data_IF_060928814472
#
_entry.id   IF_060928814472
#
_cell.length_a   1.000
_cell.length_b   1.000
_cell.length_c   1.000
_cell.angle_alpha   90.00
_cell.angle_beta   90.00
_cell.angle_gamma   90.00
#
_symmetry.space_group_name_H-M   'P 1'
#
loop_
_entity.id
_entity.type
_entity.pdbx_description
1 polymer ?
#
# COMPACT_ATOMS: atom_id res chain seq x y z
N UNK A 1 4.97 8.78 -8.26
CA UNK A 1 5.71 7.29 -7.97
C UNK A 1 6.44 7.91 -9.69
N UNK A 2 7.88 7.72 -9.35
CA UNK A 2 8.71 7.33 -10.93
C UNK A 2 9.13 6.47 -11.45
N UNK A 3 8.99 5.34 -11.09
CA UNK A 3 8.47 3.82 -12.27
C UNK A 3 7.02 4.10 -13.07
N UNK A 4 6.23 4.67 -12.68
CA UNK A 4 5.01 4.10 -13.58
C UNK A 4 4.55 5.37 -13.28
N UNK A 5 3.84 5.99 -14.62
CA UNK A 5 2.82 7.59 -14.38
C UNK A 5 1.68 7.28 -14.10
N UNK A 6 0.91 8.04 -12.85
CA UNK A 6 0.12 7.71 -12.94
C UNK A 6 -1.31 9.16 -13.02
N UNK A 7 -1.88 8.74 -13.97
CA UNK A 7 -2.82 9.91 -14.09
C UNK A 7 -4.41 9.67 -14.00
N UNK A 8 -4.55 11.29 -13.94
CA UNK A 8 -6.48 11.43 -13.36
C UNK A 8 -7.25 10.28 -13.59
N UNK A 9 -7.10 9.96 -14.86
CA UNK A 9 -8.06 8.97 -15.67
C UNK A 9 -8.14 7.43 -15.57
N UNK A 10 -6.99 7.05 -14.50
CA UNK A 10 -6.64 6.23 -14.33
C UNK A 10 -7.55 5.45 -13.31
N UNK A 11 -7.68 3.92 -13.14
CA UNK A 11 -7.78 3.77 -11.64
C UNK A 11 -7.36 2.67 -11.57
N UNK A 12 -7.16 2.93 -9.91
CA UNK A 12 -5.36 2.24 -9.16
C UNK A 12 -6.39 1.26 -7.87
N UNK A 13 -5.82 0.40 -8.04
CA UNK A 13 -6.29 -0.47 -6.71
C UNK A 13 -4.59 -0.81 -5.62
N UNK A 14 -4.71 -0.44 -4.30
CA UNK A 14 -3.85 -0.68 -3.58
C UNK A 14 -4.15 -2.07 -2.59
N UNK A 15 -3.10 -3.04 -2.47
CA UNK A 15 -3.16 -4.26 -1.95
C UNK A 15 -2.40 -4.09 -0.48
N UNK A 16 -3.03 -4.02 0.64
CA UNK A 16 -2.32 -3.89 2.01
C UNK A 16 -2.59 -2.52 2.67
N UNK A 17 -3.26 -2.98 3.63
CA UNK A 17 -4.13 -1.68 4.59
C UNK A 17 -2.52 -1.40 5.54
N UNK A 18 -1.61 -2.02 5.08
CA UNK A 18 -0.25 -1.46 6.24
C UNK A 18 0.29 0.04 6.59
N UNK A 19 1.73 0.60 6.50
CA UNK A 19 1.90 1.65 6.92
C UNK A 19 2.36 2.25 5.21
N UNK A 20 2.76 1.24 4.18
CA UNK A 20 3.10 1.78 3.04
C UNK A 20 1.71 1.59 1.93
N UNK A 21 0.71 0.78 2.22
CA UNK A 21 -0.66 0.92 1.28
C UNK A 21 -1.24 2.09 1.68
N UNK A 22 -1.33 2.28 3.00
CA UNK A 22 -1.39 4.00 3.16
C UNK A 22 -1.15 4.61 2.72
N UNK A 23 -0.02 5.14 2.96
CA UNK A 23 0.71 5.96 2.28
C UNK A 23 1.05 6.30 0.52
N UNK A 24 0.98 5.01 0.05
CA UNK A 24 0.62 4.74 -1.39
C UNK A 24 -1.01 5.14 -1.99
N UNK A 25 -1.65 5.26 -0.80
CA UNK A 25 -3.27 5.27 -1.28
C UNK A 25 -3.50 6.67 -1.48
N UNK A 26 -2.85 7.26 -0.44
CA UNK A 26 -2.72 9.05 -0.10
C UNK A 26 -2.35 9.75 -1.66
N UNK A 27 -0.93 8.94 -1.52
CA UNK A 27 0.18 9.18 -2.50
C UNK A 27 -0.75 9.71 -3.91
N UNK A 28 -1.39 8.94 -4.29
CA UNK A 28 -2.00 8.35 -5.53
C UNK A 28 -3.42 9.07 -5.48
N UNK A 29 -4.06 9.20 -4.36
CA UNK A 29 -5.08 9.68 -4.48
C UNK A 29 -4.82 11.55 -4.92
N UNK A 30 -3.61 12.07 -4.52
CA UNK A 30 -3.34 12.96 -4.91
C UNK A 30 -2.90 13.46 -6.45
N UNK A 31 -2.83 12.20 -6.96
CA UNK A 31 -2.88 12.64 -8.58
C UNK A 31 -4.71 12.81 -9.19
N UNK A 32 -5.71 12.79 -8.51
CA UNK A 32 -6.97 12.70 -8.58
C UNK A 32 -7.24 11.57 -9.91
N UNK A 33 -6.32 10.47 -9.56
CA UNK A 33 -6.57 8.78 -9.81
C UNK A 33 -7.70 8.47 -8.93
N UNK A 34 -8.76 7.69 -9.75
CA UNK A 34 -9.52 6.54 -9.10
C UNK A 34 -9.27 5.36 -7.90
N UNK A 35 -8.96 5.80 -6.89
CA UNK A 35 -7.93 5.10 -5.76
C UNK A 35 -8.79 4.01 -5.06
N UNK A 36 -8.51 3.02 -4.83
CA UNK A 36 -8.71 2.13 -4.01
C UNK A 36 -8.15 1.24 -3.32
N UNK A 37 -8.37 1.00 -1.82
CA UNK A 37 -7.36 0.53 -0.83
C UNK A 37 -7.94 -0.45 -0.60
N UNK A 38 -7.50 -1.80 -0.73
CA UNK A 38 -8.19 -3.04 0.07
C UNK A 38 -7.41 -3.78 0.77
N UNK A 39 -7.79 -3.79 2.26
CA UNK A 39 -7.15 -4.43 3.30
C UNK A 39 -7.93 -5.02 4.02
N UNK A 40 -7.45 -5.85 5.01
CA UNK A 40 -8.58 -6.81 6.05
C UNK A 40 -8.74 -6.12 7.01
N UNK A 41 -8.24 -5.03 7.49
CA UNK A 41 -8.91 -4.51 8.83
C UNK A 41 -9.00 -3.24 9.07
N UNK A 42 -10.59 -3.24 8.95
CA UNK A 42 -11.38 -1.75 9.17
C UNK A 42 -10.95 -1.29 9.98
N UNK A 43 -10.52 -0.82 10.90
CA UNK A 43 -9.80 0.51 11.99
C UNK A 43 -8.75 1.04 10.86
N UNK A 44 -8.06 0.26 10.07
CA UNK A 44 -6.37 0.88 9.21
C UNK A 44 -7.43 1.34 8.04
N UNK A 45 -8.26 0.80 7.19
CA UNK A 45 -9.25 1.56 6.28
C UNK A 45 -9.99 2.69 6.77
N UNK A 46 -10.39 2.68 7.86
CA UNK A 46 -10.84 4.22 7.93
C UNK A 46 -9.76 5.50 8.00
N UNK A 47 -8.63 4.56 8.11
CA UNK A 47 -7.76 5.90 7.98
C UNK A 47 -7.68 6.75 6.17
N UNK A 48 -7.49 5.95 5.46
CA UNK A 48 -8.03 5.69 3.95
C UNK A 48 -9.68 6.46 3.94
N UNK A 49 -10.60 6.24 4.49
CA UNK A 49 -11.90 6.56 3.88
C UNK A 49 -12.20 7.84 4.49
N UNK A 50 -11.25 8.38 5.60
CA UNK A 50 -11.18 9.74 6.11
C UNK A 50 -10.38 11.14 4.93
N UNK A 51 -9.84 9.96 4.48
CA UNK A 51 -9.08 11.02 3.04
C UNK A 51 -9.88 10.98 1.77
N UNK A 52 -11.28 10.14 2.06
CA UNK A 52 -12.23 10.19 0.68
C UNK A 52 -11.63 9.01 -0.40
N UNK A 53 -10.80 7.95 0.41
CA UNK A 53 -9.94 7.18 -0.71
C UNK A 53 -11.06 5.75 -0.21
N UNK A 54 -11.93 5.49 -1.73
CA UNK A 54 -12.64 4.54 -1.48
C UNK A 54 -11.39 3.16 -1.07
N UNK A 55 -12.68 2.30 -0.22
CA UNK A 55 -12.07 0.99 0.25
C UNK A 55 -12.50 -0.34 0.20
N UNK A 56 -12.24 -1.05 0.04
CA UNK A 56 -12.50 -2.69 0.18
C UNK A 56 -12.00 -3.65 1.26
N UNK A 57 -12.65 -4.71 1.53
CA UNK A 57 -11.99 -5.95 1.96
C UNK A 57 -11.83 -6.74 0.46
N UNK A 58 -10.76 -7.30 0.65
CA UNK A 58 -10.53 -8.66 -0.11
C UNK A 58 -11.33 -9.27 -0.84
N UNK A 59 -12.49 -9.96 0.10
CA UNK A 59 -13.41 -10.61 -0.81
C UNK A 59 -14.20 -9.69 -1.70
N UNK A 60 -14.94 -8.74 -1.27
CA UNK A 60 -15.63 -7.88 -2.02
C UNK A 60 -14.65 -6.97 -3.15
N UNK A 61 -13.15 -7.43 -3.07
CA UNK A 61 -12.62 -6.56 -4.31
C UNK A 61 -12.86 -7.45 -5.20
N UNK A 62 -12.18 -8.91 -5.09
CA UNK A 62 -12.28 -9.78 -5.79
C UNK A 62 -13.48 -9.90 -7.08
N UNK A 63 -14.66 -9.45 -6.65
CA UNK A 63 -15.84 -9.19 -7.51
C UNK A 63 -14.98 -7.70 -8.71
N UNK A 64 -14.18 -7.49 -8.57
CA UNK A 64 -13.72 -6.25 -9.80
C UNK A 64 -12.80 -6.73 -10.60
N UNK A 65 -12.72 -7.78 -11.18
CA UNK A 65 -11.03 -8.54 -11.61
C UNK A 65 -11.54 -7.54 -12.81
N UNK A 66 -9.87 -7.43 -13.52
CA UNK A 66 -9.76 -7.20 -14.72
C UNK A 66 -10.16 -5.30 -14.83
N UNK A 67 -10.37 -4.99 -13.95
CA UNK A 67 -10.76 -2.99 -13.84
C UNK A 67 -9.61 -2.48 -13.87
N UNK A 68 -8.49 -2.23 -13.43
CA UNK A 68 -7.86 -1.67 -12.73
C UNK A 68 -6.47 -1.76 -13.75
N UNK A 69 -6.71 -0.27 -14.05
CA UNK A 69 -4.88 -0.18 -15.01
C UNK A 69 -3.60 -0.10 -13.84
N UNK A 70 -3.70 0.22 -13.03
CA UNK A 70 -2.41 0.16 -12.09
C UNK A 70 -2.79 -0.93 -11.02
N UNK A 71 -2.24 -1.89 -10.67
CA UNK A 71 -1.94 -2.21 -9.66
C UNK A 71 -1.06 -2.18 -8.38
N UNK A 72 -1.04 -2.12 -7.15
CA UNK A 72 0.24 -1.70 -6.24
C UNK A 72 0.01 -2.72 -5.38
N UNK A 73 1.13 -3.78 -5.60
CA UNK A 73 1.62 -4.65 -4.53
C UNK A 73 2.11 -3.85 -3.14
N UNK A 74 1.30 -4.01 -1.86
CA UNK A 74 2.12 -3.55 -0.63
C UNK A 74 1.59 -4.23 0.23
N UNK A 75 1.36 -5.69 0.04
CA UNK A 75 0.77 -6.83 1.27
C UNK A 75 1.83 -7.39 1.80
N UNK A 76 2.71 -7.57 0.72
CA UNK A 76 4.20 -8.62 1.33
C UNK A 76 3.39 -9.95 1.28
N UNK A 77 2.24 -10.29 0.92
CA UNK A 77 1.83 -12.02 0.54
C UNK A 77 1.85 -12.37 -0.49
N UNK A 78 1.64 -13.91 -0.79
CA UNK A 78 1.37 -14.86 -1.86
C UNK A 78 0.03 -13.97 -2.14
N UNK A 79 -0.87 -14.12 -1.45
CA UNK A 79 -1.91 -14.21 -2.10
C UNK A 79 -2.61 -12.70 -2.34
N UNK A 80 -2.21 -11.57 -2.08
CA UNK A 80 -1.86 -10.29 -2.13
C UNK A 80 -1.19 -9.83 -3.61
N UNK A 81 -0.49 -10.45 -4.09
CA UNK A 81 0.10 -11.07 -5.68
C UNK A 81 -0.75 -11.39 -6.61
N UNK A 82 -1.65 -12.33 -6.31
CA UNK A 82 -2.05 -13.53 -7.14
C UNK A 82 -3.91 -12.52 -7.22
N UNK A 83 -4.23 -11.57 -6.24
CA UNK A 83 -5.17 -10.49 -6.13
C UNK A 83 -4.69 -9.50 -6.91
N UNK A 84 -3.43 -9.11 -6.69
CA UNK A 84 -3.54 -7.78 -7.59
C UNK A 84 -3.07 -8.31 -8.87
N UNK A 85 -2.64 -9.64 -9.37
CA UNK A 85 -2.88 -9.94 -10.45
C UNK A 85 -4.33 -10.61 -11.61
N UNK A 86 -5.09 -10.50 -10.04
CA UNK A 86 -6.79 -10.74 -11.03
C UNK A 86 -7.42 -9.58 -11.17
N UNK A 87 -7.09 -8.19 -10.18
CA UNK A 87 -7.45 -7.08 -10.36
C UNK A 87 -7.50 -6.48 -11.77
N UNK A 88 -6.10 -6.49 -12.38
CA UNK A 88 -5.73 -6.00 -13.45
C UNK A 88 -6.54 -5.73 -14.43
N UNK A 89 -6.74 -5.44 -15.09
CA UNK A 89 -6.77 -5.46 -17.05
C UNK A 89 -5.73 -5.94 -17.71
N UNK A 90 -6.52 -6.05 -19.01
CA UNK A 90 -5.24 -6.33 -20.29
C UNK A 90 -4.21 -5.09 -20.43
N UNK A 91 -3.23 -4.94 -20.66
CA UNK A 91 -2.13 -3.98 -20.83
C UNK A 91 -2.05 -3.32 -19.44
N UNK A 92 -2.04 -3.63 -18.47
CA UNK A 92 -2.16 -3.13 -16.98
C UNK A 92 -1.06 -2.89 -16.19
N UNK A 93 -0.90 -2.65 -15.67
CA UNK A 93 0.78 -2.63 -14.62
C UNK A 93 0.49 -2.99 -12.94
N UNK A 94 1.02 -4.01 -13.35
CA UNK A 94 1.67 -4.68 -11.21
C UNK A 94 2.75 -3.84 -11.01
N UNK A 95 2.30 -2.93 -10.30
CA UNK A 95 3.76 -2.90 -9.44
C UNK A 95 4.22 -3.38 -8.02
N UNK A 96 5.38 -3.84 -8.12
CA UNK A 96 5.74 -4.25 -6.77
C UNK A 96 6.32 -3.86 -5.67
N UNK A 97 5.87 -3.10 -4.48
CA UNK A 97 6.69 -2.45 -3.52
C UNK A 97 6.76 -3.67 -1.80
N UNK A 98 6.15 -4.36 -2.11
CA UNK A 98 6.43 -4.98 -0.78
C UNK A 98 7.52 -6.72 -1.69
N UNK A 99 8.34 -7.10 -0.47
CA UNK A 99 8.65 -8.46 -0.93
C UNK A 99 7.86 -9.41 0.24
N UNK A 100 7.94 -10.76 -0.23
CA UNK A 100 7.47 -11.71 0.34
C UNK A 100 7.97 -11.98 1.65
N UNK A 101 7.15 -12.39 3.02
CA UNK A 101 8.15 -12.41 3.94
C UNK A 101 7.69 -13.76 4.37
N UNK A 102 8.93 -14.66 4.32
CA UNK A 102 9.17 -16.02 4.66
C UNK A 102 9.92 -16.57 3.27
N UNK A 103 9.43 -18.18 3.24
CA UNK A 103 9.89 -18.82 2.04
C UNK A 103 8.55 -18.95 1.03
N UNK A 104 8.22 -17.70 0.33
CA UNK A 104 7.21 -17.73 -0.63
C UNK A 104 7.10 -17.84 -1.46
N UNK A 105 6.42 -18.81 -2.00
CA UNK A 105 6.10 -19.16 -3.57
C UNK A 105 5.27 -18.86 -4.36
N UNK A 106 4.76 -18.45 -5.40
CA UNK A 106 3.55 -17.91 -6.09
C UNK A 106 3.63 -19.63 -6.42
N UNK A 107 2.84 -20.15 -6.21
CA UNK A 107 2.06 -21.85 -6.62
C UNK A 107 1.30 -21.43 -8.01
N UNK A 108 0.77 -20.45 -7.69
CA UNK A 108 -0.85 -20.11 -8.16
C UNK A 108 -1.09 -18.95 -9.24
N UNK A 109 0.31 -19.01 -10.08
CA UNK A 109 0.17 -17.66 -11.08
C UNK A 109 0.06 -18.26 -12.46
N UNK A 110 -0.69 -18.04 -12.82
CA UNK A 110 -1.39 -18.55 -14.40
C UNK A 110 -0.36 -17.61 -15.22
N UNK A 111 0.93 -18.14 -15.85
CA UNK A 111 2.03 -17.50 -16.29
C UNK A 111 1.19 -17.17 -17.95
N UNK A 112 0.34 -18.10 -18.22
CA UNK A 112 -0.12 -17.21 -19.54
C UNK A 112 -0.83 -16.10 -19.65
N UNK A 113 -1.09 -15.49 -18.13
CA UNK A 113 -1.99 -14.07 -18.09
C UNK A 113 -0.82 -12.87 -18.34
N UNK A 114 0.46 -12.97 -18.07
CA UNK A 114 1.26 -12.20 -18.57
C UNK A 114 1.34 -11.69 -19.98
N UNK A 115 1.83 -13.07 -20.69
CA UNK A 115 1.69 -12.77 -22.19
C UNK A 115 0.55 -12.36 -23.11
N UNK A 116 -0.75 -13.31 -22.81
CA UNK A 116 -1.95 -13.06 -23.50
C UNK A 116 -2.75 -11.88 -22.56
N UNK A 117 -2.90 -11.10 -21.68
CA UNK A 117 -3.16 -10.16 -21.57
C UNK A 117 -1.97 -8.57 -21.11
N UNK A 118 -1.08 -9.16 -22.02
CA UNK A 118 0.71 -8.21 -22.24
C UNK A 118 0.95 -7.75 -20.82
N UNK A 119 0.93 -7.72 -19.43
CA UNK A 119 0.75 -7.15 -18.53
C UNK A 119 2.34 -6.55 -18.10
N UNK A 120 2.50 -5.53 -17.60
CA UNK A 120 3.64 -5.47 -17.26
C UNK A 120 3.62 -5.04 -15.64
N UNK A 121 5.13 -5.33 -15.10
CA UNK A 121 5.29 -5.82 -13.84
C UNK A 121 6.67 -5.17 -13.51
N UNK A 122 6.17 -4.28 -12.54
CA UNK A 122 7.36 -3.41 -12.06
C UNK A 122 7.47 -2.91 -10.48
N UNK A 123 9.30 -3.56 -10.49
CA UNK A 123 9.48 -3.61 -9.14
C UNK A 123 9.76 -1.54 -8.89
N UNK A 124 9.27 -1.29 -7.43
CA UNK A 124 9.49 0.24 -7.37
C UNK A 124 9.69 0.22 -5.87
N UNK A 125 11.20 0.46 -5.63
CA UNK A 125 11.55 0.63 -4.21
C UNK A 125 11.38 2.07 -3.45
N UNK A 126 12.46 2.36 -2.87
CA UNK A 126 12.25 4.31 -2.56
C UNK A 126 12.68 5.40 -4.13
N UNK A 127 11.40 6.20 -3.74
CA UNK A 127 12.09 7.49 -4.49
C UNK A 127 12.69 8.76 -3.55
N UNK A 128 13.14 10.01 -4.64
CA UNK A 128 13.47 10.11 -4.38
C UNK A 128 12.56 10.87 -2.79
N UNK A 129 13.83 12.08 -1.75
CA UNK A 129 13.38 12.08 -0.51
C UNK A 129 12.43 13.44 -0.99
N UNK A 130 13.33 14.66 -0.95
CA UNK A 130 12.16 15.82 -1.35
C UNK A 130 11.48 15.89 -1.52
N UNK A 131 10.59 15.25 -2.63
CA UNK A 131 9.10 15.67 -3.00
C UNK A 131 8.45 14.77 -1.62
N UNK A 132 8.85 13.83 -1.06
CA UNK A 132 7.94 13.61 0.02
C UNK A 132 8.16 14.39 1.05
N UNK A 133 9.54 14.95 1.24
CA UNK A 133 9.22 15.76 1.95
C UNK A 133 8.23 17.10 1.91
N UNK A 134 8.26 18.05 0.41
CA UNK A 134 7.32 18.47 0.12
C UNK A 134 5.60 18.26 0.35
N UNK A 135 5.37 17.16 0.40
CA UNK A 135 4.09 16.61 0.24
C UNK A 135 3.66 17.22 2.42
N UNK A 136 4.66 16.19 3.11
CA UNK A 136 4.37 16.14 4.22
C UNK A 136 4.60 17.98 4.81
N UNK A 137 4.93 18.88 4.01
CA UNK A 137 4.97 20.11 4.62
C UNK A 137 3.80 20.56 4.08
N UNK A 138 3.30 20.31 3.26
CA UNK A 138 2.17 20.87 3.03
C UNK A 138 0.82 20.20 3.33
N UNK A 139 1.16 19.40 4.16
CA UNK A 139 -0.06 18.61 5.02
C UNK A 139 -0.86 17.55 4.03
N UNK A 140 0.04 17.17 2.87
CA UNK A 140 -1.08 16.32 2.04
C UNK A 140 -0.74 15.09 2.32
N UNK A 141 -0.09 14.67 3.19
CA UNK A 141 -0.35 13.11 3.49
C UNK A 141 -0.47 13.16 4.84
N UNK A 142 -1.43 12.84 5.42
CA UNK A 142 -1.62 12.53 6.70
C UNK A 142 -1.06 11.00 7.39
N UNK A 143 0.27 11.66 8.22
CA UNK A 143 1.19 10.33 8.82
C UNK A 143 0.48 9.78 10.47
N UNK A 144 -0.10 11.75 10.84
CA UNK A 144 -0.14 11.27 11.99
C UNK A 144 -0.75 10.15 12.52
N UNK A 145 -2.34 10.01 11.61
CA UNK A 145 -3.34 8.82 11.95
C UNK A 145 -2.43 7.21 11.73
N UNK A 146 -0.99 7.48 11.51
CA UNK A 146 -0.28 6.50 11.11
C UNK A 146 0.70 5.88 12.74
N UNK A 147 0.64 6.60 13.23
CA UNK A 147 1.45 6.75 14.45
C UNK A 147 0.33 6.20 15.59
N UNK A 148 0.91 4.99 16.40
CA UNK A 148 0.04 4.35 17.11
C UNK A 148 0.28 4.81 18.54
N UNK A 149 1.65 4.77 18.69
CA UNK A 149 1.99 4.80 20.07
C UNK A 149 3.66 5.75 20.09
N UNK A 150 3.92 6.42 20.94
CA UNK A 150 5.48 7.29 21.01
C UNK A 150 5.54 6.61 23.00
N UNK A 151 6.97 6.38 22.60
CA UNK A 151 7.77 6.19 23.18
C UNK A 151 8.89 7.19 23.85
N UNK A 152 9.22 7.54 25.24
CA UNK A 152 10.93 7.95 25.55
C UNK A 152 11.56 6.65 24.90
N UNK A 153 13.17 6.94 24.78
CA UNK A 153 14.61 5.87 24.26
C UNK A 153 14.34 5.42 25.52
N UNK A 154 14.25 5.89 26.70
CA UNK A 154 14.47 4.80 27.81
C UNK A 154 13.72 3.42 27.60
N UNK A 155 12.71 3.75 27.09
CA UNK A 155 11.81 2.81 26.92
C UNK A 155 11.61 1.49 25.79
N UNK A 156 12.99 1.78 24.84
CA UNK A 156 13.17 1.28 23.62
C UNK A 156 12.52 -0.34 23.17
N UNK A 157 13.01 -1.11 24.17
CA UNK A 157 13.06 -2.52 24.29
C UNK A 157 11.68 -2.65 24.33
N UNK A 158 10.44 -2.34 25.32
CA UNK A 158 8.81 -2.06 25.10
C UNK A 158 8.57 -1.66 24.03
N UNK A 159 8.94 -0.30 23.44
CA UNK A 159 8.21 0.20 22.30
C UNK A 159 8.63 -0.86 21.12
N UNK A 160 9.95 -1.70 20.71
CA UNK A 160 10.29 -2.55 19.91
C UNK A 160 8.96 -3.88 20.32
N UNK A 161 8.90 -4.56 21.34
CA UNK A 161 7.69 -5.27 21.55
C UNK A 161 6.77 -4.83 21.21
N UNK A 162 6.02 -3.42 21.63
CA UNK A 162 4.47 -2.88 20.91
C UNK A 162 4.71 -2.74 19.41
N UNK A 163 5.45 -2.55 18.67
CA UNK A 163 5.67 -2.44 17.14
C UNK A 163 5.43 -3.63 16.64
N UNK A 164 5.81 -5.00 17.39
CA UNK A 164 5.47 -6.01 16.73
C UNK A 164 4.13 -6.76 16.93
N UNK A 165 3.33 -5.73 17.67
CA UNK A 165 1.90 -6.44 18.19
C UNK A 165 0.85 -6.22 16.77
N UNK A 166 -0.24 -6.90 16.68
CA UNK A 166 -1.20 -6.76 15.84
C UNK A 166 -1.91 -5.49 16.04
N UNK A 167 -1.95 -4.77 14.85
CA UNK A 167 -2.93 -3.23 14.89
C UNK A 167 -1.81 -2.05 15.24
N UNK A 168 -0.99 -2.52 16.04
CA UNK A 168 0.01 -1.03 15.70
C UNK A 168 0.88 -1.15 14.53
N UNK A 169 0.77 0.88 13.68
CA UNK A 169 1.18 0.51 12.31
C UNK A 169 2.20 1.15 12.32
N UNK A 170 2.66 2.01 13.63
CA UNK A 170 4.07 2.97 13.76
C UNK A 170 4.02 3.22 15.28
N UNK A 171 5.30 2.91 16.06
CA UNK A 171 5.37 3.53 16.65
C UNK A 171 6.94 4.25 16.60
N UNK A 172 6.69 5.61 17.65
CA UNK A 172 7.90 6.14 17.74
C UNK A 172 8.65 6.01 18.53
N UNK A 173 10.11 6.20 18.96
CA UNK A 173 10.76 6.75 19.99
C UNK A 173 11.05 8.25 19.92
N UNK A 174 11.09 8.85 21.14
CA UNK A 174 11.23 10.35 21.50
C UNK A 174 12.78 10.67 21.98
N UNK A 175 13.83 10.76 21.77
CA UNK A 175 15.39 10.47 22.32
C UNK A 175 15.01 11.66 23.37
N UNK A 176 14.52 12.58 23.53
CA UNK A 176 14.62 14.05 24.57
C UNK A 176 13.19 13.86 25.36
N UNK A 177 12.66 13.16 25.51
CA UNK A 177 12.06 12.74 26.13
C UNK A 177 12.03 12.14 27.65
N UNK A 178 12.03 12.84 28.58
CA UNK A 178 11.68 12.31 30.22
C UNK A 178 11.05 11.07 30.76
#
# INVERSE_FOLDING_TARGET
MERVTIESSHRVAIIGDGKLGLLCAQAIALTGASTLLIGKHAEKLRIAERRGIETNKPGTAAKRKREFDVVVEASGSPSGFVGALELLRPRGTLVLKSTFQGPGKIDEVDQARFVVDEISVVGSRCGRFQPALDLLKKGAIDIDSLISEEYPLARGLYAMERAGKRGVLKVLLRPWAN
#
